data_IF_787422504114
#
_entry.id   IF_787422504114
#
_cell.length_a   1.000
_cell.length_b   1.000
_cell.length_c   1.000
_cell.angle_alpha   90.00
_cell.angle_beta   90.00
_cell.angle_gamma   90.00
#
_symmetry.space_group_name_H-M   'P 1'
#
loop_
_entity.id
_entity.type
_entity.pdbx_description
1 polymer ?
#
# COMPACT_ATOMS: atom_id res chain seq x y z
N UNK A 1 -10.35 16.26 8.38
CA UNK A 1 -10.95 15.79 7.63
C UNK A 1 -10.21 14.47 7.53
N UNK A 2 -11.22 13.41 7.21
CA UNK A 2 -10.89 11.78 7.13
C UNK A 2 -10.06 11.04 6.12
N UNK A 3 -8.94 10.77 6.55
CA UNK A 3 -7.70 9.85 6.01
C UNK A 3 -8.28 8.81 5.17
N UNK A 4 -7.86 8.98 3.60
CA UNK A 4 -8.27 7.09 3.16
C UNK A 4 -7.09 6.46 3.14
N UNK A 5 -6.90 5.27 3.66
CA UNK A 5 -5.72 4.05 2.71
C UNK A 5 -7.07 3.18 2.43
N UNK A 6 -5.79 2.45 1.02
CA UNK A 6 -6.42 1.46 0.38
C UNK A 6 -5.09 0.25 0.14
N UNK A 7 -5.99 -0.66 1.05
CA UNK A 7 -5.05 -1.93 0.98
C UNK A 7 -4.92 -3.07 0.00
N UNK A 8 -3.84 -3.08 -0.98
CA UNK A 8 -3.82 -4.05 -2.06
C UNK A 8 -3.23 -5.59 -1.28
N UNK A 9 -3.89 -6.17 -0.90
CA UNK A 9 -3.45 -7.87 -0.23
C UNK A 9 -4.52 -8.74 -0.40
N UNK A 10 -3.63 -9.77 -0.15
CA UNK A 10 -4.86 -11.39 -0.98
C UNK A 10 -5.01 -12.10 0.63
N UNK A 11 -3.99 -11.41 1.60
CA UNK A 11 -4.11 -12.49 2.67
C UNK A 11 -4.87 -11.57 3.68
N UNK A 12 -6.30 -12.56 3.98
CA UNK A 12 -7.11 -12.28 4.41
C UNK A 12 -6.94 -11.58 6.30
N UNK A 13 -5.78 -12.42 6.79
CA UNK A 13 -5.49 -12.01 8.50
C UNK A 13 -4.60 -10.96 8.39
N UNK A 14 -3.47 -10.50 7.10
CA UNK A 14 -2.58 -9.54 7.15
C UNK A 14 -4.09 -8.02 6.75
N UNK A 15 -4.92 -8.27 6.24
CA UNK A 15 -6.02 -7.29 5.84
C UNK A 15 -6.74 -7.00 6.94
N UNK A 16 -7.50 -8.29 7.54
CA UNK A 16 -7.76 -7.86 9.12
C UNK A 16 -6.94 -7.05 9.92
N UNK A 17 -6.06 -7.44 10.33
CA UNK A 17 -5.43 -6.46 11.16
C UNK A 17 -4.91 -5.17 10.60
N UNK A 18 -5.01 -4.85 9.42
CA UNK A 18 -4.44 -3.20 9.04
C UNK A 18 -5.70 -2.46 9.27
N UNK A 19 -7.34 -3.35 8.77
CA UNK A 19 -8.15 -2.40 9.03
C UNK A 19 -7.98 -2.30 10.12
N UNK A 20 -8.23 -2.87 11.67
CA UNK A 20 -8.18 -3.07 12.77
C UNK A 20 -6.95 -1.56 12.94
N UNK A 21 -6.40 -1.48 13.07
CA UNK A 21 -5.05 -0.01 13.10
C UNK A 21 -5.77 0.96 12.71
N UNK A 22 -5.81 1.11 11.18
CA UNK A 22 -6.00 1.97 10.71
C UNK A 22 -7.58 2.48 10.95
N UNK A 23 -8.12 1.94 11.16
CA UNK A 23 -9.99 1.72 11.31
C UNK A 23 -10.15 2.68 13.02
N UNK A 24 -9.01 2.13 13.98
CA UNK A 24 -8.81 3.09 15.60
C UNK A 24 -8.39 4.31 15.24
N UNK A 25 -8.04 4.73 13.93
CA UNK A 25 -6.83 5.65 13.97
C UNK A 25 -7.91 6.79 13.00
N UNK A 26 -8.76 6.44 12.87
CA UNK A 26 -10.19 6.81 12.14
C UNK A 26 -10.15 7.48 10.75
N UNK A 27 -9.19 6.00 9.91
CA UNK A 27 -8.71 6.07 8.49
C UNK A 27 -9.84 5.91 8.13
N UNK A 28 -10.53 6.01 6.80
CA UNK A 28 -11.15 4.90 5.79
C UNK A 28 -10.28 4.01 5.53
N UNK A 29 -10.63 2.93 5.49
CA UNK A 29 -10.18 1.68 5.09
C UNK A 29 -10.89 1.31 3.93
N UNK A 30 -10.08 0.69 2.86
CA UNK A 30 -10.73 -0.04 1.57
C UNK A 30 -9.77 -1.57 1.03
N UNK A 31 -10.04 -2.17 0.91
CA UNK A 31 -9.07 -3.07 0.58
C UNK A 31 -9.88 -3.49 -1.27
N UNK A 32 -8.94 -4.23 -1.73
CA UNK A 32 -8.80 -4.70 -2.68
C UNK A 32 -7.71 -5.79 -3.01
N UNK A 33 -8.32 -7.44 -2.93
CA UNK A 33 -7.25 -8.57 -2.81
C UNK A 33 -6.88 -9.39 -3.91
N UNK A 34 -7.18 -8.56 -5.46
CA UNK A 34 -6.74 -8.70 -6.79
C UNK A 34 -5.80 -7.82 -7.56
N UNK A 35 -4.64 -7.86 -7.61
CA UNK A 35 -3.50 -7.21 -7.97
C UNK A 35 -4.47 -6.70 -9.34
N UNK A 36 -5.07 -7.28 -10.60
CA UNK A 36 -5.36 -6.96 -11.80
C UNK A 36 -6.38 -6.07 -11.11
N UNK A 37 -7.07 -5.53 -10.29
CA UNK A 37 -8.43 -4.32 -10.23
C UNK A 37 -7.40 -3.57 -9.01
N UNK A 38 -6.28 -3.47 -8.90
CA UNK A 38 -5.55 -2.53 -8.26
C UNK A 38 -5.78 -0.87 -8.76
N UNK A 39 -5.36 -0.87 -9.73
CA UNK A 39 -5.61 0.16 -10.58
C UNK A 39 -7.11 0.92 -10.43
N UNK A 40 -7.64 -0.17 -10.61
CA UNK A 40 -9.18 0.67 -10.68
C UNK A 40 -9.66 0.98 -9.55
N UNK A 41 -9.30 0.18 -8.40
CA UNK A 41 -9.67 0.50 -6.85
C UNK A 41 -8.85 1.70 -6.56
N UNK A 42 -7.75 1.89 -6.95
CA UNK A 42 -7.31 3.80 -6.44
C UNK A 42 -7.66 4.48 -7.68
N UNK A 43 -7.86 4.33 -8.73
CA UNK A 43 -8.79 5.49 -9.14
C UNK A 43 -10.23 5.84 -8.45
N UNK A 44 -10.75 4.43 -8.41
CA UNK A 44 -12.26 5.14 -7.57
C UNK A 44 -12.01 5.46 -6.33
N UNK A 45 -11.13 5.29 -5.47
CA UNK A 45 -11.21 5.55 -4.24
C UNK A 45 -10.26 6.73 -3.78
N UNK A 46 -9.39 6.93 -4.84
CA UNK A 46 -8.53 8.41 -4.75
C UNK A 46 -8.18 8.61 -3.19
N UNK A 47 -7.36 6.85 -2.25
CA UNK A 47 -6.80 6.88 -1.02
C UNK A 47 -6.00 7.93 -1.14
N UNK A 48 -5.46 8.80 0.18
CA UNK A 48 -4.22 9.08 1.01
C UNK A 48 -3.07 8.21 0.75
N UNK A 49 -3.33 7.44 0.87
CA UNK A 49 -2.20 6.21 0.71
C UNK A 49 -2.49 5.07 0.44
N UNK A 50 -1.63 4.44 -0.36
CA UNK A 50 -1.61 3.12 -0.75
C UNK A 50 -1.08 1.78 0.33
N UNK A 51 -1.15 0.73 0.37
CA UNK A 51 -0.23 -0.09 1.23
C UNK A 51 -0.16 -1.22 0.05
N UNK A 52 0.90 -1.59 -0.64
CA UNK A 52 0.51 -2.64 -1.93
C UNK A 52 1.72 -3.66 -1.33
N UNK A 53 1.12 -4.86 -1.61
CA UNK A 53 1.99 -6.01 -1.51
C UNK A 53 2.68 -6.39 -2.60
N UNK A 54 3.83 -6.84 -2.85
CA UNK A 54 4.68 -7.02 -3.85
C UNK A 54 4.40 -8.58 -4.49
N UNK A 55 3.68 -9.53 -3.48
CA UNK A 55 3.45 -10.87 -3.77
C UNK A 55 1.79 -10.83 -3.81
N UNK A 56 1.54 -10.74 -5.14
CA UNK A 56 -0.51 -10.41 -5.13
C UNK A 56 -0.48 -11.74 -6.46
N UNK A 57 -1.36 -12.39 -6.49
CA UNK A 57 -2.17 -13.24 -7.50
C UNK A 57 -2.15 -12.34 -8.65
N UNK A 58 -1.38 -12.96 -9.76
CA UNK A 58 -1.68 -12.90 -11.38
C UNK A 58 -0.96 -11.60 -11.25
N UNK A 59 -0.66 -11.19 -11.03
CA UNK A 59 0.01 -9.35 -11.09
C UNK A 59 0.80 -9.08 -10.12
N UNK A 60 1.75 -8.37 -10.26
CA UNK A 60 3.18 -8.48 -8.83
C UNK A 60 2.65 -6.52 -8.71
N UNK A 61 2.91 -6.64 -7.37
CA UNK A 61 2.72 -5.12 -6.84
C UNK A 61 3.62 -4.30 -7.35
N UNK A 62 4.90 -4.76 -8.11
CA UNK A 62 5.70 -4.05 -8.90
C UNK A 62 4.80 -3.06 -10.14
N UNK A 63 4.45 -4.26 -10.73
CA UNK A 63 3.39 -3.62 -12.28
C UNK A 63 2.61 -2.90 -11.88
N UNK A 64 1.76 -3.46 -10.58
CA UNK A 64 0.73 -2.22 -10.15
C UNK A 64 1.27 -0.74 -9.82
N UNK A 65 2.68 -0.61 -9.22
CA UNK A 65 3.34 0.41 -8.76
C UNK A 65 3.63 1.04 -10.30
N UNK A 66 4.16 0.82 -11.25
CA UNK A 66 4.35 1.09 -12.19
C UNK A 66 3.34 1.73 -12.93
N UNK A 67 2.16 0.95 -13.26
CA UNK A 67 0.96 1.55 -13.55
C UNK A 67 0.19 2.75 -13.12
N UNK A 68 0.66 2.70 -11.66
CA UNK A 68 0.10 3.66 -10.80
C UNK A 68 1.22 5.21 -11.01
N UNK A 69 2.18 5.19 -11.01
CA UNK A 69 3.20 6.35 -11.38
C UNK A 69 2.96 6.47 -12.64
N UNK A 70 2.45 5.80 -13.36
CA UNK A 70 2.42 6.32 -15.33
C UNK A 70 0.78 7.25 -15.03
N UNK A 71 0.04 7.24 -14.39
CA UNK A 71 -1.19 7.96 -14.37
C UNK A 71 -1.15 9.26 -13.69
N UNK A 72 -2.00 10.10 -14.72
CA UNK A 72 -1.79 12.02 -14.44
C UNK A 72 -2.47 12.24 -13.50
N UNK A 73 -3.27 11.33 -13.18
CA UNK A 73 -4.27 11.96 -12.17
C UNK A 73 -3.67 11.30 -10.54
N UNK A 74 -3.70 9.95 -10.61
CA UNK A 74 -3.16 9.28 -8.95
C UNK A 74 -1.71 9.00 -9.10
N UNK A 75 -1.05 9.60 -9.93
CA UNK A 75 0.51 8.86 -10.17
C UNK A 75 1.00 9.56 -9.05
N UNK A 76 0.36 10.74 -8.30
CA UNK A 76 1.69 10.69 -7.20
C UNK A 76 1.05 10.17 -5.64
N UNK A 77 -0.18 9.46 -5.77
CA UNK A 77 -0.17 8.61 -4.47
C UNK A 77 0.67 8.45 -3.80
N UNK A 78 0.65 8.25 -2.56
CA UNK A 78 1.80 7.99 -1.56
C UNK A 78 2.00 6.08 -1.83
N UNK A 79 2.80 5.44 -1.62
CA UNK A 79 2.70 3.80 -1.33
C UNK A 79 3.55 3.42 -0.48
N UNK A 80 3.21 2.66 0.04
CA UNK A 80 4.18 1.63 1.12
C UNK A 80 3.91 0.00 0.29
N UNK A 81 5.15 0.10 0.16
CA UNK A 81 5.45 -1.71 -0.25
C UNK A 81 5.37 -2.63 0.46
N UNK A 82 4.59 -3.72 0.75
CA UNK A 82 4.82 -4.78 1.67
C UNK A 82 6.00 -5.83 1.44
N UNK A 83 6.75 -6.76 1.72
CA UNK A 83 7.63 -7.64 1.03
C UNK A 83 7.45 -8.78 1.95
N UNK A 84 7.54 -9.87 2.02
CA UNK A 84 6.84 -11.43 2.76
C UNK A 84 8.17 -11.31 3.77
N UNK A 85 9.47 -11.20 3.07
CA UNK A 85 10.71 -10.66 3.45
C UNK A 85 11.78 -9.70 3.49
N UNK A 86 12.52 -8.84 4.22
CA UNK A 86 13.33 -7.68 3.85
C UNK A 86 14.77 -8.00 3.34
N UNK A 87 14.26 -8.42 1.54
CA UNK A 87 15.27 -8.75 1.04
C UNK A 87 15.96 -7.25 0.44
N UNK A 88 17.32 -7.06 0.47
CA UNK A 88 17.39 -5.83 -0.52
C UNK A 88 17.08 -5.41 -1.36
N UNK A 89 17.06 -6.38 -2.40
CA UNK A 89 16.61 -5.72 -3.85
C UNK A 89 15.61 -6.02 -4.09
N UNK A 90 14.51 -6.43 -3.28
CA UNK A 90 13.00 -5.85 -2.98
C UNK A 90 13.22 -4.31 -2.86
N UNK A 91 13.56 -4.20 -2.06
CA UNK A 91 13.38 -2.78 -1.23
C UNK A 91 14.03 -1.87 -2.25
N UNK A 92 15.27 -2.37 -2.82
CA UNK A 92 15.82 -1.24 -3.65
C UNK A 92 14.76 -0.99 -5.11
N UNK A 93 14.29 -2.31 -5.54
CA UNK A 93 13.34 -2.61 -6.83
C UNK A 93 12.07 -1.35 -6.10
N UNK A 94 11.49 -1.36 -5.06
CA UNK A 94 10.56 -0.61 -4.79
C UNK A 94 10.85 0.69 -4.81
N UNK A 95 12.30 1.03 -4.13
CA UNK A 95 11.80 2.43 -4.09
C UNK A 95 12.23 2.98 -5.40
N UNK A 96 12.84 2.37 -6.40
CA UNK A 96 13.41 2.67 -8.00
C UNK A 96 12.27 2.72 -8.83
N UNK A 97 10.93 1.94 -8.01
CA UNK A 97 9.99 1.79 -8.93
C UNK A 97 9.29 3.00 -8.37
N UNK A 98 9.01 3.55 -7.30
CA UNK A 98 8.87 4.69 -7.31
C UNK A 98 7.64 5.10 -5.58
N UNK A 99 8.00 3.70 -5.09
CA UNK A 99 7.07 3.65 -3.53
C UNK A 99 8.00 4.63 -3.13
N UNK A 100 7.09 5.23 -1.80
CA UNK A 100 7.92 6.26 -1.04
C UNK A 100 8.58 5.50 -0.56
N UNK A 101 8.16 4.06 0.34
CA UNK A 101 8.44 3.25 1.90
C UNK A 101 8.48 2.33 1.43
N UNK A 102 8.98 1.19 1.98
CA UNK A 102 9.39 -0.58 1.68
C UNK A 102 9.33 -1.08 3.35
N UNK A 103 8.32 -1.85 3.73
CA UNK A 103 8.02 -2.81 5.09
C UNK A 103 8.35 -4.27 4.52
N UNK A 104 9.23 -4.93 5.56
CA UNK A 104 9.14 -5.78 5.41
C UNK A 104 7.87 -6.65 6.41
N UNK A 105 7.64 -7.99 5.78
CA UNK A 105 6.65 -8.53 7.09
C UNK A 105 7.49 -9.40 7.60
N UNK A 106 6.99 -9.72 8.80
CA UNK A 106 5.89 -9.52 9.61
C UNK A 106 6.58 -8.32 10.16
N UNK A 107 5.76 -7.10 10.66
CA UNK A 107 5.99 -5.57 11.05
C UNK A 107 5.09 -5.46 12.13
N UNK A 108 5.86 -4.47 13.26
CA UNK A 108 4.66 -3.97 14.21
C UNK A 108 3.67 -3.07 14.12
N UNK A 109 2.59 -3.33 14.10
CA UNK A 109 1.64 -2.56 13.93
C UNK A 109 1.75 -0.50 14.14
N UNK A 110 2.22 -0.89 15.26
CA UNK A 110 2.45 0.62 15.64
C UNK A 110 3.47 1.00 14.89
N UNK A 111 4.69 0.59 13.82
CA UNK A 111 5.20 1.53 13.46
C UNK A 111 4.92 1.54 11.93
N UNK A 112 3.67 0.74 11.17
CA UNK A 112 3.01 0.64 10.09
C UNK A 112 2.74 2.03 10.18
N UNK A 113 1.76 2.03 11.36
CA UNK A 113 0.93 3.14 11.35
C UNK A 113 1.41 4.62 11.48
N UNK A 114 2.43 4.50 12.31
CA UNK A 114 3.74 5.81 12.39
C UNK A 114 3.80 6.61 10.93
N UNK A 115 4.51 5.43 10.59
CA UNK A 115 5.37 5.39 8.77
C UNK A 115 3.88 6.26 7.93
N UNK A 116 3.02 5.57 8.52
CA UNK A 116 1.84 6.02 7.41
C UNK A 116 0.97 7.58 7.53
N UNK A 117 1.16 7.74 8.86
CA UNK A 117 1.00 9.38 9.75
C UNK A 117 1.93 10.25 8.93
N UNK A 118 2.99 10.04 9.02
CA UNK A 118 4.18 10.28 8.68
C UNK A 118 4.29 10.87 7.05
N UNK A 119 4.18 10.01 6.59
CA UNK A 119 4.10 10.27 4.89
C UNK A 119 2.90 11.18 4.49
N UNK A 120 1.29 10.76 5.15
CA UNK A 120 0.35 11.57 4.31
C UNK A 120 0.81 13.02 5.12
N UNK A 121 0.96 13.15 6.06
CA UNK A 121 1.02 15.09 6.88
C UNK A 121 2.09 15.49 5.66
N UNK A 122 2.64 15.30 5.25
CA UNK A 122 3.70 16.28 4.69
C UNK A 122 3.33 16.95 3.64
#
# INVERSE_FOLDING_TARGET
MTRKVLLIEDEPNITEAMRFIFGRDGWLVSAEPDGAKAFAAISYNRPDLVILDVMLPGVSGFEVLNILRADPVVGQTPVIMLTAKGLERDRDASLRAGANLFIAKPFANADLLKVARDLVEK
#
